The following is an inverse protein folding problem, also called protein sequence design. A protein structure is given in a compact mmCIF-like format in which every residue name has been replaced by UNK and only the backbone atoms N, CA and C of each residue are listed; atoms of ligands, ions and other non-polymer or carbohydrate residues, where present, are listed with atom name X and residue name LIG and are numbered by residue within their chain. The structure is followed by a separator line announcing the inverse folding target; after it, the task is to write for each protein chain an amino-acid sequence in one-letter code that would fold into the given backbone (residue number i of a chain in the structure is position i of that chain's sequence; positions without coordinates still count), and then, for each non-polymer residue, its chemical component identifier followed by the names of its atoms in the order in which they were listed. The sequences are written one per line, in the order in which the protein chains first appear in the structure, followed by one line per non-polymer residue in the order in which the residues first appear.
data_IF_527771101320
#
_entry.id   IF_527771101320
#
_cell.length_a   1.000
_cell.length_b   1.000
_cell.length_c   1.000
_cell.angle_alpha   90.00
_cell.angle_beta   90.00
_cell.angle_gamma   90.00
#
_symmetry.space_group_name_H-M   'P 1'
#
loop_
_entity.id
_entity.type
_entity.pdbx_description
1 polymer ?
#
# COMPACT_ATOMS: atom_id res chain seq x y z
N UNK A 1 -18.91 33.84 36.15
CA UNK A 1 -19.28 33.76 34.74
C UNK A 1 -18.48 33.08 33.76
N UNK A 2 -18.74 31.81 33.03
CA UNK A 2 -17.55 31.33 32.07
C UNK A 2 -17.40 32.35 30.88
N UNK A 3 -16.18 32.75 30.81
CA UNK A 3 -15.38 33.33 29.44
C UNK A 3 -15.87 32.92 28.58
N UNK A 4 -16.46 33.39 28.00
CA UNK A 4 -17.37 33.18 26.18
C UNK A 4 -16.46 33.13 25.60
N UNK A 5 -15.55 34.20 25.34
CA UNK A 5 -14.73 34.45 24.64
C UNK A 5 -13.73 32.88 24.43
N UNK A 6 -13.34 32.80 25.65
CA UNK A 6 -12.46 31.38 26.24
C UNK A 6 -13.26 30.11 25.49
N UNK A 7 -14.43 30.19 25.77
CA UNK A 7 -15.10 28.40 25.34
C UNK A 7 -15.27 28.71 23.70
N UNK A 8 -15.80 30.25 23.01
CA UNK A 8 -15.71 30.04 21.72
C UNK A 8 -14.36 29.50 21.07
N UNK A 9 -13.16 30.25 21.58
CA UNK A 9 -11.65 29.90 21.01
C UNK A 9 -11.92 28.28 21.31
N UNK A 10 -12.00 27.70 22.06
CA UNK A 10 -11.84 26.05 21.99
C UNK A 10 -12.79 25.36 21.30
N UNK A 11 -14.00 25.83 21.04
CA UNK A 11 -14.58 25.12 20.27
C UNK A 11 -14.16 25.38 19.00
N UNK A 12 -13.80 26.07 18.31
CA UNK A 12 -13.44 26.32 17.28
C UNK A 12 -11.95 25.54 16.67
N UNK A 13 -11.23 25.72 18.09
CA UNK A 13 -10.21 24.77 17.96
C UNK A 13 -10.61 23.19 17.78
N UNK A 14 -11.32 22.95 18.38
CA UNK A 14 -12.16 21.30 17.96
C UNK A 14 -12.66 20.87 16.92
N UNK A 15 -13.76 22.20 16.38
CA UNK A 15 -13.79 22.14 15.21
C UNK A 15 -13.11 21.93 14.20
N UNK A 16 -12.03 22.05 14.28
CA UNK A 16 -10.86 22.29 13.47
C UNK A 16 -10.22 20.47 13.65
N UNK A 17 -9.85 20.10 14.62
CA UNK A 17 -9.13 18.88 14.99
C UNK A 17 -10.08 17.76 14.21
N UNK A 18 -12.06 18.15 14.49
CA UNK A 18 -12.82 17.57 13.86
C UNK A 18 -12.89 16.98 12.40
N UNK A 19 -12.69 18.37 11.73
CA UNK A 19 -12.40 18.23 10.24
C UNK A 19 -11.39 17.12 9.70
N UNK A 20 -11.54 16.35 9.45
CA UNK A 20 -10.21 15.16 8.57
C UNK A 20 -9.77 16.09 7.74
N UNK A 21 -8.47 15.76 7.90
CA UNK A 21 -7.42 16.18 7.19
C UNK A 21 -7.35 15.32 5.66
N UNK A 22 -7.54 16.43 4.65
CA UNK A 22 -7.85 15.80 3.21
C UNK A 22 -6.28 16.49 2.37
N UNK A 23 -6.33 15.66 1.75
CA UNK A 23 -5.24 16.13 0.70
C UNK A 23 -3.78 16.11 1.01
N UNK A 24 -3.64 15.28 2.04
CA UNK A 24 -2.08 15.45 2.55
C UNK A 24 -1.30 13.77 1.67
N UNK A 25 -0.01 14.60 1.26
CA UNK A 25 0.89 13.87 0.27
C UNK A 25 1.50 12.18 1.06
N UNK A 26 1.21 11.60 0.53
CA UNK A 26 1.21 10.09 1.08
C UNK A 26 3.00 9.84 1.55
N UNK A 27 3.64 9.99 0.88
CA UNK A 27 4.93 10.33 1.15
C UNK A 27 5.23 10.70 2.53
N UNK A 28 4.58 12.18 3.21
CA UNK A 28 4.92 13.35 4.00
C UNK A 28 4.03 12.07 4.95
N UNK A 29 3.47 11.56 5.18
CA UNK A 29 2.42 10.79 6.38
C UNK A 29 3.63 9.95 6.44
N UNK A 30 3.75 8.73 5.45
CA UNK A 30 5.09 7.27 5.60
C UNK A 30 5.84 8.11 6.28
N UNK A 31 6.76 9.64 6.00
CA UNK A 31 7.82 9.72 6.56
C UNK A 31 8.00 10.23 7.96
N UNK A 32 6.42 10.83 8.13
CA UNK A 32 6.27 11.63 9.79
C UNK A 32 5.68 10.42 10.58
N UNK A 33 5.37 9.25 10.39
CA UNK A 33 4.99 8.03 10.82
C UNK A 33 5.82 7.40 11.13
N UNK A 34 7.25 6.90 10.70
CA UNK A 34 7.62 5.96 10.20
C UNK A 34 9.10 6.27 10.42
N UNK A 35 9.83 7.66 9.81
CA UNK A 35 10.64 7.93 9.70
C UNK A 35 11.77 7.97 8.48
N UNK A 36 10.73 6.94 7.61
CA UNK A 36 11.32 6.29 6.75
C UNK A 36 10.70 6.98 5.44
N UNK A 37 11.79 7.55 4.60
CA UNK A 37 10.89 7.99 2.93
C UNK A 37 10.39 7.14 1.98
N UNK A 38 9.44 7.05 0.97
CA UNK A 38 8.65 6.43 0.31
C UNK A 38 10.02 6.80 -1.19
N UNK A 39 10.23 5.92 -1.63
CA UNK A 39 10.95 5.58 -3.12
C UNK A 39 10.16 6.58 -3.60
N UNK A 40 10.49 7.72 -4.21
CA UNK A 40 9.46 8.16 -5.52
C UNK A 40 10.13 7.58 -6.83
N UNK A 41 8.88 7.21 -8.05
CA UNK A 41 8.84 6.47 -8.85
C UNK A 41 10.18 7.58 -9.72
N UNK A 42 10.80 6.98 -10.71
CA UNK A 42 11.31 8.52 -11.78
C UNK A 42 11.41 7.45 -13.22
N UNK A 43 10.61 7.85 -13.84
CA UNK A 43 9.75 7.73 -15.35
C UNK A 43 11.43 8.10 -16.14
N UNK A 44 12.52 8.29 -15.93
CA UNK A 44 13.91 8.89 -16.64
C UNK A 44 14.65 7.45 -16.26
N UNK A 45 14.28 6.96 -15.03
CA UNK A 45 14.96 5.55 -14.77
C UNK A 45 14.90 4.21 -15.36
N UNK A 46 15.28 3.93 -16.33
CA UNK A 46 15.46 2.22 -17.09
C UNK A 46 14.81 1.22 -15.38
N UNK A 47 15.80 1.41 -14.90
CA UNK A 47 15.06 0.15 -13.93
C UNK A 47 13.82 0.61 -13.06
N UNK A 48 13.04 1.73 -12.85
CA UNK A 48 11.89 1.88 -12.54
C UNK A 48 11.27 1.40 -13.60
N UNK A 49 11.40 1.88 -14.86
CA UNK A 49 10.74 1.40 -16.04
C UNK A 49 9.95 -0.03 -16.46
N UNK A 50 11.41 -0.69 -16.01
CA UNK A 50 11.33 -2.04 -16.49
C UNK A 50 10.71 -2.60 -15.03
N UNK A 51 10.33 -2.08 -14.13
CA UNK A 51 10.14 -3.02 -13.00
C UNK A 51 8.68 -2.60 -12.68
N UNK A 52 8.04 -1.05 -13.77
CA UNK A 52 6.98 -0.63 -14.20
C UNK A 52 6.47 -1.67 -15.16
N UNK A 53 7.03 -2.32 -16.16
CA UNK A 53 6.62 -3.12 -17.48
C UNK A 53 6.39 -4.60 -16.91
N UNK A 54 7.06 -5.16 -15.84
CA UNK A 54 7.33 -5.77 -14.76
C UNK A 54 5.24 -6.31 -14.56
N UNK A 55 5.15 -5.22 -13.35
CA UNK A 55 3.99 -5.51 -12.52
C UNK A 55 2.68 -4.82 -13.59
N UNK A 56 2.99 -4.73 -14.37
CA UNK A 56 1.88 -4.46 -15.83
C UNK A 56 1.45 -6.23 -16.36
N UNK A 57 2.56 -6.79 -16.37
CA UNK A 57 2.35 -7.65 -17.28
C UNK A 57 1.88 -8.78 -16.13
N UNK A 58 2.37 -8.64 -14.74
CA UNK A 58 1.83 -9.35 -13.30
C UNK A 58 0.03 -9.07 -13.42
N UNK A 59 -0.03 -7.72 -13.46
CA UNK A 59 -1.45 -7.67 -13.35
C UNK A 59 -2.66 -7.93 -14.51
N UNK A 60 -1.94 -7.93 -15.84
CA UNK A 60 -2.77 -8.60 -16.97
C UNK A 60 -2.17 -10.21 -16.60
N UNK A 61 -1.64 -11.11 -16.20
CA UNK A 61 -1.59 -12.31 -16.38
C UNK A 61 -2.08 -12.42 -14.83
N UNK A 62 -2.59 -11.85 -14.27
CA UNK A 62 -3.84 -12.30 -12.66
C UNK A 62 -4.67 -11.68 -13.70
N UNK A 63 -5.12 -10.75 -13.92
CA UNK A 63 -6.74 -10.54 -14.64
C UNK A 63 -7.11 -11.61 -15.63
N UNK A 64 -6.51 -12.30 -16.02
CA UNK A 64 -6.47 -13.18 -17.49
C UNK A 64 -6.96 -14.25 -16.16
N UNK A 65 -6.03 -14.79 -15.46
CA UNK A 65 -6.41 -15.95 -14.49
C UNK A 65 -7.96 -16.15 -14.06
N UNK A 66 -8.08 -14.42 -13.49
CA UNK A 66 -9.34 -14.41 -12.66
C UNK A 66 -10.72 -14.56 -13.50
N UNK A 67 -10.37 -14.19 -14.87
CA UNK A 67 -11.73 -14.07 -15.95
C UNK A 67 -11.76 -15.55 -16.54
N UNK A 68 -10.34 -16.75 -16.44
CA UNK A 68 -11.21 -18.31 -16.33
C UNK A 68 -11.56 -18.21 -15.44
N UNK A 69 -11.53 -18.39 -14.47
CA UNK A 69 -11.83 -19.02 -12.64
C UNK A 69 -12.92 -18.01 -12.39
N UNK A 70 -13.18 -16.90 -12.36
CA UNK A 70 -14.07 -15.80 -11.91
C UNK A 70 -13.74 -16.02 -10.35
N UNK A 71 -14.61 -15.02 -9.53
CA UNK A 71 -14.21 -15.44 -8.21
C UNK A 71 -15.76 -14.73 -7.74
N UNK A 72 -16.12 -15.58 -6.69
CA UNK A 72 -17.21 -15.49 -6.13
C UNK A 72 -17.13 -16.02 -4.64
N UNK A 73 -17.72 -14.17 -4.13
CA UNK A 73 -17.82 -14.38 -2.50
C UNK A 73 -18.65 -13.62 -2.32
N UNK A 74 -19.16 -13.97 -0.69
CA UNK A 74 -20.35 -13.17 -0.05
C UNK A 74 -20.42 -11.40 0.26
N UNK A 75 -19.26 -11.63 0.38
CA UNK A 75 -18.71 -10.10 0.76
C UNK A 75 -17.59 -9.31 -0.76
N UNK A 76 -17.76 -8.48 -1.11
CA UNK A 76 -16.61 -7.89 -1.68
C UNK A 76 -15.23 -7.44 -1.15
N UNK A 77 -14.85 -7.65 -0.23
CA UNK A 77 -13.67 -7.64 0.87
C UNK A 77 -13.05 -9.17 1.26
N UNK A 78 -13.67 -10.00 0.86
CA UNK A 78 -13.17 -11.12 0.35
C UNK A 78 -12.45 -11.40 -0.65
N UNK A 79 -13.29 -10.97 -1.89
CA UNK A 79 -12.18 -11.04 -3.36
C UNK A 79 -11.18 -10.48 -3.20
N UNK A 80 -10.70 -9.16 -2.20
CA UNK A 80 -9.42 -8.82 -2.34
C UNK A 80 -8.28 -10.16 -2.26
N UNK A 81 -8.71 -10.95 -0.96
CA UNK A 81 -7.72 -12.07 -0.55
C UNK A 81 -7.32 -13.19 -1.80
N UNK A 82 -8.58 -13.26 -2.67
CA UNK A 82 -8.52 -14.23 -3.53
C UNK A 82 -7.20 -13.67 -4.87
N UNK A 83 -7.79 -12.57 -5.27
CA UNK A 83 -6.93 -11.88 -6.09
C UNK A 83 -5.32 -11.69 -5.93
N UNK A 84 -5.09 -11.68 -4.08
CA UNK A 84 -3.84 -11.30 -3.84
C UNK A 84 -3.04 -12.86 -4.08
N UNK A 85 -3.96 -14.03 -4.17
CA UNK A 85 -3.09 -15.05 -4.70
C UNK A 85 -2.63 -15.35 -5.89
N UNK A 86 -3.61 -15.05 -7.02
CA UNK A 86 -3.50 -14.47 -8.80
C UNK A 86 -2.50 -13.72 -8.80
N UNK A 87 -2.16 -12.85 -8.09
CA UNK A 87 -1.31 -11.38 -8.14
C UNK A 87 0.74 -12.13 -7.95
N UNK A 88 0.32 -12.79 -6.61
CA UNK A 88 1.12 -13.58 -5.98
C UNK A 88 1.93 -14.54 -7.35
N UNK A 89 0.80 -15.21 -7.79
CA UNK A 89 1.28 -16.85 -8.94
C UNK A 89 1.92 -15.99 -10.10
N UNK A 90 1.55 -14.93 -10.46
CA UNK A 90 1.75 -14.25 -11.46
C UNK A 90 3.73 -13.34 -11.36
N UNK A 91 3.46 -12.73 -10.25
CA UNK A 91 4.74 -12.32 -9.42
C UNK A 91 5.86 -13.15 -9.83
N UNK A 92 5.78 -14.86 -9.09
CA UNK A 92 6.72 -16.05 -9.02
C UNK A 92 7.11 -16.51 -10.78
N UNK A 93 6.26 -16.13 -11.28
CA UNK A 93 6.72 -16.17 -12.50
C UNK A 93 7.86 -14.98 -13.15
N UNK A 94 7.74 -13.89 -12.20
CA UNK A 94 8.94 -12.92 -13.10
C UNK A 94 10.06 -12.77 -11.65
N UNK A 95 10.42 -13.62 -11.03
CA UNK A 95 11.06 -14.29 -10.38
C UNK A 95 11.21 -12.72 -8.94
N UNK A 96 10.07 -12.29 -8.51
CA UNK A 96 9.75 -11.44 -7.50
C UNK A 96 10.17 -11.68 -6.33
N UNK A 97 9.38 -13.28 -6.05
CA UNK A 97 9.81 -13.63 -4.57
C UNK A 97 8.41 -12.89 -3.72
N UNK A 98 7.32 -12.90 -4.03
CA UNK A 98 6.47 -12.25 -3.07
C UNK A 98 6.01 -12.95 -1.68
N UNK A 99 5.88 -11.82 -1.27
CA UNK A 99 5.21 -12.83 0.22
C UNK A 99 4.87 -11.27 1.20
N UNK A 100 3.88 -12.01 2.65
CA UNK A 100 3.11 -11.12 3.33
C UNK A 100 4.27 -10.73 4.43
N UNK A 101 4.34 -9.39 4.52
CA UNK A 101 5.31 -8.36 5.41
C UNK A 101 5.46 -9.16 7.07
N UNK A 102 5.93 -8.97 7.57
CA UNK A 102 6.12 -9.88 8.98
C UNK A 102 6.05 -8.43 9.66
N UNK A 103 5.03 -8.45 10.67
CA UNK A 103 4.92 -7.49 12.47
C UNK A 103 6.48 -7.66 12.65
N UNK A 104 6.62 -6.64 13.92
CA UNK A 104 7.58 -6.65 14.93
C UNK A 104 7.52 -8.48 15.56
N UNK A 105 6.34 -8.91 15.39
CA UNK A 105 6.70 -9.84 16.91
C UNK A 105 6.89 -11.35 15.48
N UNK A 106 7.69 -11.18 14.03
CA UNK A 106 7.56 -12.08 13.61
C UNK A 106 6.39 -12.59 12.64
N UNK A 107 5.32 -12.70 12.96
CA UNK A 107 3.92 -12.86 12.31
C UNK A 107 3.31 -12.47 11.12
N UNK A 108 3.22 -13.30 10.11
CA UNK A 108 2.53 -12.67 8.81
C UNK A 108 1.60 -12.18 9.75
N UNK A 109 0.46 -11.11 8.80
CA UNK A 109 -1.05 -11.06 8.65
C UNK A 109 -1.24 -11.42 7.55
N UNK A 110 -2.64 -12.68 7.87
CA UNK A 110 -2.85 -13.38 6.94
C UNK A 110 -4.21 -12.29 6.18
N UNK A 111 -4.54 -11.54 7.06
CA UNK A 111 -5.98 -10.62 6.89
C UNK A 111 -5.95 -9.42 7.20
N UNK A 112 -6.44 -8.39 5.76
CA UNK A 112 -6.36 -6.86 5.61
C UNK A 112 -6.31 -6.76 4.16
N UNK A 113 -5.97 -5.54 4.09
CA UNK A 113 -5.87 -5.15 2.58
C UNK A 113 -4.61 -5.43 1.84
N UNK A 114 -4.29 -5.51 1.42
CA UNK A 114 -3.16 -6.26 0.50
C UNK A 114 -1.74 -5.92 0.78
N UNK A 115 -0.93 -6.28 1.69
CA UNK A 115 0.18 -5.89 2.06
C UNK A 115 1.18 -6.93 1.21
N UNK A 116 1.75 -7.21 0.29
CA UNK A 116 2.69 -7.77 -0.71
C UNK A 116 3.97 -6.89 -0.58
N UNK A 117 4.98 -7.54 0.00
CA UNK A 117 6.13 -7.59 -0.35
C UNK A 117 7.00 -7.86 -1.36
N UNK A 118 8.11 -7.72 -2.07
CA UNK A 118 8.56 -8.32 -3.15
C UNK A 118 9.81 -7.69 -3.17
N UNK A 119 11.05 -8.42 -4.17
CA UNK A 119 12.36 -7.80 -4.22
C UNK A 119 13.00 -7.87 -5.56
N UNK A 120 13.06 -7.15 -5.91
CA UNK A 120 13.35 -6.82 -7.30
C UNK A 120 15.24 -6.66 -7.28
N UNK A 121 16.17 -7.26 -8.19
CA UNK A 121 17.38 -6.66 -8.47
C UNK A 121 18.17 -6.95 -7.00
N UNK A 122 17.79 -7.91 -5.72
CA UNK A 122 18.38 -7.78 -4.57
C UNK A 122 18.88 -6.76 -4.06
N UNK A 123 17.54 -5.96 -4.58
CA UNK A 123 16.93 -4.64 -3.21
C UNK A 123 15.86 -5.19 -2.99
N UNK A 124 16.08 -4.71 -1.56
CA UNK A 124 14.70 -4.00 -0.76
C UNK A 124 14.71 -3.22 -0.85
N UNK A 125 13.43 -2.52 -1.76
CA UNK A 125 13.71 -0.86 -1.80
C UNK A 125 13.36 -0.31 -0.80
N UNK A 126 15.18 0.16 -0.48
CA UNK A 126 15.14 0.50 0.89
C UNK A 126 16.70 1.54 0.42
N UNK A 127 16.76 2.05 -0.04
CA UNK A 127 18.38 3.12 -0.26
C UNK A 127 18.27 4.00 0.63
N UNK A 128 19.18 3.70 1.77
CA UNK A 128 19.77 4.51 2.53
C UNK A 128 20.10 5.41 2.16
N UNK A 129 20.48 6.45 2.29
CA UNK A 129 21.09 8.30 2.34
C UNK A 129 20.90 8.71 3.55
#
# INVERSE_FOLDING_TARGET
MKDEKYISKLENVIKQMLVPLKEIPFNLVIESLTGKKVIPFDSNDPEDNQLLDILKDVTLIAGRKINESGIIRARANEVGNDIEGFIKSAMEGHNLSPDIPSGASGRKKAMGYPDIIFYYKGSVNLRTT
#
